data_IF_564323723813
#
_entry.id   IF_564323723813
#
_cell.length_a   1.000
_cell.length_b   1.000
_cell.length_c   1.000
_cell.angle_alpha   90.00
_cell.angle_beta   90.00
_cell.angle_gamma   90.00
#
_symmetry.space_group_name_H-M   'P 1'
#
loop_
_entity.id
_entity.type
_entity.pdbx_description
1 polymer ?
#
# COMPACT_ATOMS: atom_id res chain seq x y z
N UNK A 1 14.01 -34.05 -20.71
CA UNK A 1 14.03 -32.87 -19.90
C UNK A 1 13.21 -31.67 -20.25
N UNK A 2 12.36 -31.37 -20.23
CA UNK A 2 11.60 -30.45 -20.54
C UNK A 2 11.11 -29.20 -19.35
N UNK A 3 12.09 -28.00 -19.79
CA UNK A 3 11.76 -26.66 -18.54
C UNK A 3 10.71 -26.27 -19.49
N UNK A 4 9.69 -26.19 -18.64
CA UNK A 4 8.42 -25.30 -18.86
C UNK A 4 8.50 -24.56 -17.45
N UNK A 5 8.94 -23.25 -17.73
CA UNK A 5 8.52 -22.12 -16.59
C UNK A 5 7.36 -21.22 -17.80
N UNK A 6 6.24 -21.78 -17.44
CA UNK A 6 4.85 -21.33 -17.54
C UNK A 6 4.67 -20.55 -15.93
N UNK A 7 5.41 -19.47 -16.03
CA UNK A 7 5.31 -18.54 -14.83
C UNK A 7 4.14 -17.17 -15.64
N UNK A 8 3.26 -17.48 -15.71
CA UNK A 8 2.61 -16.00 -16.19
C UNK A 8 2.14 -15.88 -15.14
N UNK A 9 2.84 -15.10 -13.89
CA UNK A 9 2.57 -15.11 -12.55
C UNK A 9 2.64 -13.15 -13.42
N UNK A 10 1.14 -12.58 -13.56
CA UNK A 10 0.36 -11.12 -13.34
C UNK A 10 1.11 -11.48 -11.79
N UNK A 11 1.90 -10.05 -11.43
CA UNK A 11 2.56 -9.47 -9.98
C UNK A 11 0.95 -9.36 -9.57
N UNK A 12 0.18 -9.84 -8.57
CA UNK A 12 -0.39 -10.25 -7.52
C UNK A 12 0.15 -9.05 -6.67
N UNK A 13 -0.05 -7.60 -6.47
CA UNK A 13 0.36 -6.76 -5.42
C UNK A 13 -0.02 -7.14 -4.46
N UNK A 14 -1.34 -7.63 -3.89
CA UNK A 14 -1.36 -8.26 -2.53
C UNK A 14 -1.93 -9.87 -2.94
N UNK A 15 -1.58 -10.59 -1.95
CA UNK A 15 -1.51 -12.06 -1.87
C UNK A 15 -2.67 -12.84 -1.04
N UNK A 16 -3.12 -11.76 -0.33
CA UNK A 16 -4.03 -12.24 0.60
C UNK A 16 -5.23 -10.86 1.06
N UNK A 17 -6.38 -10.86 1.54
CA UNK A 17 -7.23 -9.81 2.22
C UNK A 17 -6.49 -9.64 3.57
N UNK A 18 -5.46 -10.33 4.13
CA UNK A 18 -4.59 -9.74 4.97
C UNK A 18 -3.36 -8.76 4.92
N UNK A 19 -3.01 -9.26 3.84
CA UNK A 19 -2.20 -7.65 3.11
C UNK A 19 -2.55 -6.41 2.90
N UNK A 20 -4.08 -6.52 2.53
CA UNK A 20 -5.13 -5.69 2.45
C UNK A 20 -4.76 -4.96 3.96
N UNK A 21 -5.49 -6.01 4.95
CA UNK A 21 -5.32 -4.93 6.07
C UNK A 21 -4.72 -4.37 6.89
N UNK A 22 -3.32 -5.51 6.60
CA UNK A 22 -1.85 -5.09 7.18
C UNK A 22 -1.71 -3.29 6.69
N UNK A 23 -2.20 -3.49 5.05
CA UNK A 23 -1.79 -1.70 4.57
C UNK A 23 -3.09 -0.82 5.22
N UNK A 24 -4.10 -1.45 5.56
CA UNK A 24 -4.82 -0.48 5.55
C UNK A 24 -4.64 -0.05 7.18
N UNK A 25 -4.07 -0.82 8.21
CA UNK A 25 -3.46 -0.28 9.66
C UNK A 25 -2.25 0.43 9.59
N UNK A 26 -1.27 0.31 8.54
CA UNK A 26 -0.69 1.32 8.12
C UNK A 26 -0.87 3.15 7.58
N UNK A 27 -2.02 2.69 7.07
CA UNK A 27 -2.42 3.70 6.36
C UNK A 27 -3.15 4.62 7.94
N UNK A 28 -3.97 3.55 8.72
CA UNK A 28 -4.77 4.68 9.53
C UNK A 28 -3.76 5.40 10.55
N UNK A 29 -2.29 5.07 10.94
CA UNK A 29 -0.98 5.77 11.21
C UNK A 29 -1.12 7.22 10.49
N UNK A 30 -1.09 7.07 9.86
CA UNK A 30 -0.82 8.34 8.90
C UNK A 30 -1.55 9.57 9.96
N UNK A 31 -2.49 9.87 9.43
CA UNK A 31 -3.38 11.11 10.47
C UNK A 31 -2.47 11.73 11.71
N UNK A 32 -2.31 10.47 12.64
CA UNK A 32 -1.21 10.76 13.60
C UNK A 32 -0.15 11.00 13.57
N UNK A 33 0.82 10.59 12.55
CA UNK A 33 2.04 11.19 12.48
C UNK A 33 2.03 11.67 11.41
N UNK A 34 1.06 12.71 10.31
CA UNK A 34 1.62 13.48 9.70
C UNK A 34 0.62 14.24 9.44
N UNK A 35 -0.84 14.15 10.22
CA UNK A 35 -1.59 15.08 10.18
C UNK A 35 -2.33 15.41 8.91
N UNK A 36 -2.55 14.00 8.01
CA UNK A 36 -3.02 13.87 6.58
C UNK A 36 -4.42 13.12 7.14
N UNK A 37 -5.89 14.18 6.52
CA UNK A 37 -7.40 13.45 6.12
C UNK A 37 -7.65 12.23 5.17
N UNK A 38 -7.40 11.25 5.77
CA UNK A 38 -7.66 9.93 4.90
C UNK A 38 -9.30 10.34 4.51
N UNK A 39 -9.61 10.47 2.93
CA UNK A 39 -11.05 10.36 2.28
C UNK A 39 -11.48 9.39 2.10
N UNK A 40 -10.64 8.75 0.94
CA UNK A 40 -11.29 7.33 0.66
C UNK A 40 -9.70 6.24 0.24
N UNK A 41 -10.48 5.14 -0.01
CA UNK A 41 -9.51 4.16 -0.47
C UNK A 41 -9.80 3.15 -1.00
N UNK A 42 -9.52 3.03 -2.48
CA UNK A 42 -9.51 1.50 -2.98
C UNK A 42 -8.50 0.40 -3.26
N UNK A 43 -8.54 -0.52 -2.82
CA UNK A 43 -8.21 -1.53 -2.76
C UNK A 43 -8.22 -2.52 -4.22
N UNK A 44 -7.42 -2.36 -4.82
CA UNK A 44 -7.76 -3.29 -6.05
C UNK A 44 -6.54 -4.30 -6.63
N UNK A 45 -6.75 -5.59 -6.62
CA UNK A 45 -5.72 -6.78 -6.69
C UNK A 45 -4.45 -5.79 -7.66
N UNK A 46 -4.86 -5.14 -8.62
CA UNK A 46 -3.97 -4.44 -9.54
C UNK A 46 -3.34 -3.21 -9.06
N UNK A 47 -3.92 -2.25 -8.55
CA UNK A 47 -3.54 -0.60 -8.16
C UNK A 47 -4.26 -0.74 -7.08
N UNK A 48 -4.12 0.67 -6.21
CA UNK A 48 -4.60 1.42 -5.25
C UNK A 48 -4.62 2.71 -5.25
N UNK A 49 -6.14 3.00 -5.54
CA UNK A 49 -6.01 4.98 -5.08
C UNK A 49 -6.49 4.90 -3.55
N UNK A 50 -5.44 5.92 -3.27
CA UNK A 50 -5.87 6.71 -2.00
C UNK A 50 -5.85 8.04 -2.26
N UNK A 51 -7.26 8.50 -1.69
CA UNK A 51 -7.95 9.97 -1.69
C UNK A 51 -7.35 10.26 -0.48
N UNK A 52 -6.24 11.01 -0.15
CA UNK A 52 -5.50 12.02 0.70
C UNK A 52 -5.97 13.33 1.01
N UNK A 53 -6.26 14.17 1.53
CA UNK A 53 -6.17 15.50 2.01
C UNK A 53 -4.98 15.56 2.91
N UNK A 54 -3.97 16.51 2.38
CA UNK A 54 -2.80 16.88 3.28
C UNK A 54 -3.00 18.38 3.57
N UNK A 55 -3.22 18.72 5.01
CA UNK A 55 -3.18 20.55 4.69
C UNK A 55 -1.86 20.83 4.87
N UNK A 56 -0.90 20.22 4.87
CA UNK A 56 0.78 20.59 4.76
C UNK A 56 1.60 20.12 3.52
N UNK A 57 1.81 20.35 3.01
CA UNK A 57 3.00 19.93 1.83
C UNK A 57 3.65 18.82 1.82
N UNK A 58 3.77 17.50 2.65
CA UNK A 58 3.99 16.76 3.72
C UNK A 58 3.39 15.31 2.79
N UNK A 59 2.65 15.03 2.00
CA UNK A 59 2.09 14.17 1.29
C UNK A 59 2.99 13.06 0.78
N UNK A 60 4.52 13.31 0.11
CA UNK A 60 5.43 12.65 -0.36
C UNK A 60 6.35 11.73 0.91
N UNK A 61 6.05 12.91 1.82
CA UNK A 61 6.69 11.96 3.20
C UNK A 61 6.24 10.80 3.88
N UNK A 62 4.68 11.16 3.49
CA UNK A 62 3.34 10.45 4.45
C UNK A 62 3.56 9.05 3.21
N UNK A 63 3.44 9.19 1.77
CA UNK A 63 3.84 8.16 1.17
C UNK A 63 4.56 7.09 0.83
N UNK A 64 6.01 7.98 1.19
CA UNK A 64 6.92 7.40 1.51
C UNK A 64 7.55 6.70 2.71
N UNK A 65 7.21 7.21 3.88
CA UNK A 65 6.64 6.62 5.01
C UNK A 65 6.08 4.99 4.81
N UNK A 66 4.74 5.12 4.14
CA UNK A 66 3.96 4.07 3.63
C UNK A 66 4.25 2.79 3.13
N UNK A 67 4.88 3.24 2.29
CA UNK A 67 5.59 2.48 1.13
C UNK A 67 6.94 1.63 2.02
N UNK A 68 8.01 2.81 2.57
CA UNK A 68 8.82 1.77 3.41
C UNK A 68 8.52 0.78 4.30
N UNK A 69 7.38 1.50 5.24
CA UNK A 69 6.87 1.11 6.28
C UNK A 69 6.10 -0.55 6.11
N UNK A 70 5.54 -0.58 4.92
CA UNK A 70 4.78 -1.87 4.18
C UNK A 70 6.09 -2.89 3.96
N UNK A 71 7.21 -2.09 3.11
CA UNK A 71 8.24 -3.46 2.61
C UNK A 71 9.07 -4.25 3.70
N UNK A 72 8.94 -2.94 4.84
CA UNK A 72 9.93 -3.05 6.06
C UNK A 72 9.47 -4.72 6.66
N UNK A 73 8.05 -4.36 7.00
CA UNK A 73 7.05 -5.12 7.54
C UNK A 73 6.84 -6.63 7.19
N UNK A 74 6.49 -6.78 6.09
CA UNK A 74 6.28 -7.56 5.24
C UNK A 74 6.88 -8.07 4.10
N UNK A 75 7.47 -7.52 3.78
CA UNK A 75 9.15 -8.69 2.91
C UNK A 75 9.82 -9.37 4.26
#
# INVERSE_FOLDING_TARGET
MTWSTADSGGSRSFHADDDRRRFLGLVAELPDQFGVDIHAFVLMDNHDHLLVRTPEPNLSQAIRWLQVSYVSRFN
#
